data_IF_890870232934
#
_entry.id   IF_890870232934
#
_cell.length_a   1.000
_cell.length_b   1.000
_cell.length_c   1.000
_cell.angle_alpha   90.00
_cell.angle_beta   90.00
_cell.angle_gamma   90.00
#
_symmetry.space_group_name_H-M   'P 1'
#
loop_
_entity.id
_entity.type
_entity.pdbx_description
1 polymer ?
#
# COMPACT_ATOMS: atom_id res chain seq x y z
N UNK A 1 -6.07 -18.85 6.66
CA UNK A 1 -5.79 -19.34 5.19
C UNK A 1 -6.83 -18.32 4.49
N UNK A 2 -8.79 -18.27 5.24
CA UNK A 2 -9.67 -17.46 4.75
C UNK A 2 -9.14 -15.59 4.73
N UNK A 3 -8.74 -15.15 5.71
CA UNK A 3 -8.47 -14.09 5.56
C UNK A 3 -6.97 -13.39 4.41
N UNK A 4 -5.68 -14.81 4.47
CA UNK A 4 -5.26 -14.26 3.52
C UNK A 4 -5.58 -14.52 1.86
N UNK A 5 -7.09 -15.24 1.79
CA UNK A 5 -7.55 -15.07 0.49
C UNK A 5 -8.02 -14.27 0.11
N UNK A 6 -8.91 -13.42 0.97
CA UNK A 6 -9.47 -12.04 1.22
C UNK A 6 -8.73 -10.83 1.10
N UNK A 7 -7.53 -10.73 1.37
CA UNK A 7 -6.79 -10.38 1.44
C UNK A 7 -6.02 -10.40 -0.28
N UNK A 8 -5.88 -11.23 -0.37
CA UNK A 8 -5.55 -11.33 -1.97
C UNK A 8 -6.06 -11.03 -2.84
N UNK A 9 -7.54 -11.49 -2.55
CA UNK A 9 -8.80 -11.04 -3.33
C UNK A 9 -8.98 -9.82 -3.67
N UNK A 10 -8.74 -8.79 -2.27
CA UNK A 10 -8.95 -7.50 -2.27
C UNK A 10 -7.33 -6.49 -2.93
N UNK A 11 -6.65 -7.45 -2.95
CA UNK A 11 -5.25 -6.50 -3.47
C UNK A 11 -5.55 -6.68 -4.73
N UNK A 12 -5.61 -8.18 -5.56
CA UNK A 12 -6.16 -8.12 -6.98
C UNK A 12 -7.11 -7.61 -7.26
N UNK A 13 -8.53 -7.10 -6.65
CA UNK A 13 -9.47 -6.05 -7.03
C UNK A 13 -9.11 -4.87 -7.33
N UNK A 14 -8.05 -4.20 -6.34
CA UNK A 14 -7.51 -2.83 -6.22
C UNK A 14 -6.68 -2.72 -7.74
N UNK A 15 -5.62 -3.55 -7.90
CA UNK A 15 -4.85 -4.02 -8.99
C UNK A 15 -6.18 -3.48 -10.41
N UNK A 16 -7.22 -4.40 -10.29
CA UNK A 16 -8.05 -4.22 -11.82
C UNK A 16 -8.83 -2.87 -12.14
N UNK A 17 -9.34 -2.31 -10.61
CA UNK A 17 -10.10 -1.52 -10.53
C UNK A 17 -9.19 0.03 -10.77
N UNK A 18 -7.70 -0.13 -10.16
CA UNK A 18 -6.82 1.10 -10.64
C UNK A 18 -6.56 0.99 -12.04
N UNK A 19 -5.70 -0.11 -12.39
CA UNK A 19 -5.68 -0.06 -14.09
C UNK A 19 -7.13 0.32 -14.97
N UNK A 20 -8.29 -0.58 -14.82
CA UNK A 20 -9.57 0.49 -15.58
C UNK A 20 -9.79 1.99 -14.79
N UNK A 21 -9.32 2.20 -13.66
CA UNK A 21 -9.69 3.86 -14.14
C UNK A 21 -8.69 4.44 -14.56
N UNK A 22 -7.34 3.34 -14.42
CA UNK A 22 -6.05 4.71 -15.06
C UNK A 22 -6.44 4.68 -16.98
N UNK A 23 -6.65 3.58 -17.15
CA UNK A 23 -7.64 3.30 -18.82
C UNK A 23 -8.88 4.67 -19.25
N UNK A 24 -9.95 4.25 -18.12
CA UNK A 24 -10.58 5.45 -17.97
C UNK A 24 -10.58 7.15 -18.21
N UNK A 25 -9.26 7.09 -17.63
CA UNK A 25 -9.06 8.43 -17.56
C UNK A 25 -7.86 8.24 -18.93
N UNK A 26 -7.28 7.60 -19.64
CA UNK A 26 -6.35 8.07 -20.78
C UNK A 26 -7.53 7.98 -22.10
N UNK A 27 -8.54 7.32 -21.53
CA UNK A 27 -9.69 7.54 -22.99
C UNK A 27 -10.49 8.80 -22.77
N UNK A 28 -10.55 9.61 -21.49
CA UNK A 28 -11.21 10.29 -21.60
C UNK A 28 -10.58 11.51 -22.15
N UNK A 29 -9.37 11.52 -21.67
CA UNK A 29 -7.88 12.71 -21.76
C UNK A 29 -7.35 12.72 -23.70
N UNK A 30 -7.36 11.39 -24.01
CA UNK A 30 -7.05 11.01 -25.32
C UNK A 30 -8.13 11.50 -26.73
N UNK A 31 -9.34 10.61 -25.53
CA UNK A 31 -10.49 11.08 -26.48
C UNK A 31 -9.92 10.16 -28.09
N UNK A 32 -9.17 9.24 -28.00
CA UNK A 32 -8.89 8.44 -28.68
C UNK A 32 -9.03 6.69 -28.29
N UNK A 33 -9.87 5.94 -29.05
CA UNK A 33 -10.01 4.60 -28.66
C UNK A 33 -8.56 3.82 -29.12
N UNK A 34 -7.95 4.06 -30.35
CA UNK A 34 -6.60 3.34 -30.52
C UNK A 34 -5.50 3.53 -30.03
N UNK A 35 -5.11 5.12 -29.33
CA UNK A 35 -4.44 5.41 -28.22
C UNK A 35 -4.51 4.67 -26.75
N UNK A 36 -6.06 4.83 -26.18
CA UNK A 36 -6.13 4.05 -25.51
C UNK A 36 -5.51 2.36 -25.61
N UNK A 37 -6.08 1.76 -26.96
CA UNK A 37 -5.93 0.74 -26.59
C UNK A 37 -4.22 0.30 -26.73
N UNK A 38 -3.22 1.23 -26.82
CA UNK A 38 -1.67 1.03 -27.07
C UNK A 38 -1.33 0.96 -25.93
N UNK A 39 -2.25 2.20 -25.06
CA UNK A 39 -1.89 2.00 -23.22
C UNK A 39 -2.34 1.26 -22.62
N UNK A 40 -2.78 0.43 -22.85
CA UNK A 40 -3.75 -0.87 -22.32
C UNK A 40 -3.13 -1.84 -22.38
N UNK A 41 -2.60 -1.95 -23.98
CA UNK A 41 -1.35 -3.40 -23.74
C UNK A 41 -0.20 -2.89 -23.29
N UNK A 42 0.38 -1.87 -23.53
CA UNK A 42 1.46 -1.27 -22.39
C UNK A 42 1.73 -1.89 -20.75
N UNK A 43 0.46 -1.94 -20.46
CA UNK A 43 0.11 -2.46 -18.37
C UNK A 43 0.73 -4.01 -18.55
N UNK A 44 0.01 -4.72 -19.06
CA UNK A 44 0.48 -6.34 -19.19
C UNK A 44 1.30 -6.72 -19.83
N UNK A 45 2.18 -6.14 -20.29
CA UNK A 45 3.57 -6.05 -20.95
C UNK A 45 4.51 -5.63 -20.14
N UNK A 46 4.31 -4.47 -19.05
CA UNK A 46 5.22 -4.48 -18.40
C UNK A 46 5.43 -5.07 -17.19
N UNK A 47 3.83 -5.58 -16.38
CA UNK A 47 3.97 -6.71 -15.15
C UNK A 47 4.21 -7.44 -15.65
N UNK A 48 3.69 -8.38 -16.81
CA UNK A 48 4.63 -9.91 -16.97
C UNK A 48 5.56 -10.26 -16.82
N UNK A 49 6.69 -9.30 -17.53
CA UNK A 49 7.88 -9.45 -17.15
C UNK A 49 8.25 -9.43 -15.47
N UNK A 50 7.54 -8.27 -15.03
CA UNK A 50 7.80 -8.05 -13.34
C UNK A 50 8.21 -9.17 -12.63
N UNK A 51 6.81 -10.35 -12.96
CA UNK A 51 6.62 -11.60 -12.49
C UNK A 51 7.73 -12.67 -12.91
N UNK A 52 8.36 -12.57 -13.82
CA UNK A 52 9.27 -13.31 -14.23
C UNK A 52 10.52 -12.98 -13.50
N UNK A 53 10.45 -11.79 -13.28
CA UNK A 53 11.91 -11.48 -12.46
C UNK A 53 11.30 -11.58 -11.23
N UNK A 54 10.62 -11.65 -10.36
CA UNK A 54 10.20 -11.73 -9.05
C UNK A 54 10.55 -13.20 -9.10
N UNK A 55 9.63 -14.50 -9.44
CA UNK A 55 10.00 -15.15 -9.36
C UNK A 55 11.59 -15.77 -9.88
N UNK A 56 12.38 -15.17 -10.51
CA UNK A 56 14.17 -15.11 -10.34
C UNK A 56 14.38 -14.77 -9.47
N UNK A 57 13.74 -13.62 -8.20
CA UNK A 57 14.23 -13.10 -6.78
C UNK A 57 14.29 -14.50 -5.86
N UNK A 58 13.29 -15.35 -6.26
CA UNK A 58 12.48 -16.09 -5.42
C UNK A 58 11.26 -15.17 -4.63
N UNK A 59 10.81 -14.50 -4.62
CA UNK A 59 9.59 -13.56 -4.15
C UNK A 59 8.56 -14.13 -4.87
N UNK A 60 7.29 -13.99 -3.56
CA UNK A 60 6.32 -14.67 -3.95
C UNK A 60 5.21 -13.60 -4.25
N UNK A 61 4.23 -14.33 -4.92
CA UNK A 61 3.06 -13.00 -4.99
C UNK A 61 2.26 -12.97 -3.46
N UNK A 62 2.38 -11.93 -2.55
CA UNK A 62 2.10 -11.58 -1.71
C UNK A 62 1.31 -10.53 -1.59
N UNK A 63 0.58 -9.55 -0.39
CA UNK A 63 -0.04 -8.43 -0.74
C UNK A 63 0.91 -8.03 -0.56
N UNK A 64 1.88 -7.64 -0.08
CA UNK A 64 3.01 -6.46 0.25
C UNK A 64 3.89 -6.14 -1.91
N UNK A 65 3.62 -7.71 -2.31
CA UNK A 65 4.16 -7.50 -4.07
C UNK A 65 2.99 -6.75 -4.79
N UNK A 66 1.65 -7.43 -4.08
CA UNK A 66 0.45 -7.21 -5.14
C UNK A 66 0.13 -5.14 -4.69
N UNK A 67 0.63 -4.92 -3.46
CA UNK A 67 0.60 -3.25 -3.14
C UNK A 67 1.36 -2.45 -4.04
N UNK A 68 3.23 -3.27 -3.83
CA UNK A 68 3.74 -2.59 -4.83
C UNK A 68 3.28 -2.16 -6.54
N UNK A 69 2.87 -3.54 -7.11
CA UNK A 69 2.22 -3.52 -8.16
C UNK A 69 0.98 -2.69 -8.14
N UNK A 70 0.04 -2.37 -7.21
CA UNK A 70 -1.02 -1.63 -7.43
C UNK A 70 -0.61 -0.47 -7.49
N UNK A 71 0.48 0.07 -6.41
CA UNK A 71 1.06 1.85 -6.60
C UNK A 71 1.81 1.92 -8.01
N UNK A 72 2.68 0.89 -8.41
CA UNK A 72 2.98 0.98 -9.53
C UNK A 72 2.40 1.54 -10.54
N UNK A 73 1.07 0.76 -11.25
CA UNK A 73 0.39 0.63 -11.98
C UNK A 73 -0.06 1.91 -12.48
N UNK A 74 0.01 3.55 -11.92
CA UNK A 74 -0.68 4.42 -12.52
C UNK A 74 0.47 4.89 -13.05
N UNK A 75 1.73 4.52 -12.38
CA UNK A 75 3.00 5.06 -12.63
C UNK A 75 3.78 4.85 -14.42
N UNK A 76 2.73 3.31 -15.01
CA UNK A 76 2.96 2.52 -15.63
C UNK A 76 2.36 3.01 -16.98
N UNK A 77 1.23 3.43 -16.55
CA UNK A 77 0.32 4.10 -17.71
C UNK A 77 0.80 5.28 -17.97
N UNK A 78 1.46 6.37 -17.53
CA UNK A 78 2.05 7.41 -17.53
C UNK A 78 2.93 7.68 -18.43
N UNK A 79 4.23 6.72 -18.15
CA UNK A 79 5.04 6.79 -19.26
C UNK A 79 4.46 6.39 -20.77
N UNK A 80 3.83 5.59 -20.62
CA UNK A 80 2.86 5.01 -22.05
C UNK A 80 1.94 6.10 -22.64
N UNK A 81 1.30 6.77 -21.99
CA UNK A 81 0.66 8.13 -22.23
C UNK A 81 1.36 9.04 -22.86
N UNK A 82 2.50 9.64 -22.16
CA UNK A 82 2.97 10.59 -22.56
C UNK A 82 3.98 10.88 -23.82
N UNK A 83 4.37 9.37 -24.09
CA UNK A 83 4.59 8.88 -25.60
C UNK A 83 3.76 9.36 -26.28
N UNK A 84 2.43 8.43 -26.36
CA UNK A 84 1.64 8.16 -26.95
C UNK A 84 1.00 10.26 -27.25
N UNK A 85 0.81 11.01 -26.38
CA UNK A 85 0.40 12.40 -26.40
C UNK A 85 1.37 12.85 -27.35
N UNK A 86 2.66 12.87 -27.55
CA UNK A 86 3.91 13.19 -28.03
C UNK A 86 3.49 12.89 -30.12
N UNK A 87 3.53 11.88 -29.44
CA UNK A 87 3.28 10.91 -31.29
C UNK A 87 2.06 11.55 -31.72
N UNK A 88 0.92 11.64 -30.92
CA UNK A 88 -0.40 12.03 -31.33
C UNK A 88 -0.27 14.12 -31.95
N UNK A 89 0.59 14.20 -31.17
CA UNK A 89 0.55 15.87 -31.81
C UNK A 89 1.79 15.89 -32.73
N UNK A 90 2.86 14.87 -33.09
CA UNK A 90 3.32 15.08 -34.55
C UNK A 90 2.45 14.51 -35.61
N UNK A 91 1.35 13.81 -35.20
CA UNK A 91 0.62 13.40 -36.28
C UNK A 91 0.14 14.44 -36.80
N UNK A 92 -0.44 15.22 -35.48
CA UNK A 92 -1.60 16.56 -35.94
C UNK A 92 -0.92 17.91 -37.11
N UNK A 93 0.74 17.43 -36.53
CA UNK A 93 1.67 18.21 -37.72
C UNK A 93 1.92 18.25 -39.38
N UNK A 94 0.69 17.10 -39.59
CA UNK A 94 0.91 16.30 -40.66
C UNK A 94 2.12 15.03 -41.04
N UNK A 95 2.83 14.81 -40.23
CA UNK A 95 3.69 13.89 -40.23
C UNK A 95 3.13 12.61 -40.34
N UNK A 96 3.84 11.48 -41.26
CA UNK A 96 3.82 10.13 -41.57
C UNK A 96 3.73 9.45 -39.86
N UNK A 97 2.68 8.15 -39.79
CA UNK A 97 2.70 7.61 -38.74
C UNK A 97 4.14 7.31 -38.19
N UNK A 98 4.87 6.62 -39.02
CA UNK A 98 6.89 6.26 -38.60
C UNK A 98 7.72 7.70 -38.06
N UNK A 99 7.10 8.89 -39.07
CA UNK A 99 8.32 9.48 -38.56
C UNK A 99 7.49 10.28 -37.37
N UNK A 100 6.27 10.30 -37.60
CA UNK A 100 5.65 10.66 -35.92
C UNK A 100 6.17 10.06 -34.93
N UNK A 101 6.23 8.48 -34.84
CA UNK A 101 6.46 8.33 -34.00
C UNK A 101 8.13 8.05 -33.70
N UNK A 102 9.19 8.29 -34.51
CA UNK A 102 10.75 8.49 -34.43
C UNK A 102 10.99 9.72 -33.78
N UNK A 103 10.29 10.69 -34.42
CA UNK A 103 10.50 12.32 -33.74
C UNK A 103 10.03 12.28 -32.91
N UNK A 104 8.86 12.18 -32.33
CA UNK A 104 8.51 12.17 -30.97
C UNK A 104 9.43 11.32 -29.80
N UNK A 105 9.59 10.13 -30.11
CA UNK A 105 10.29 9.03 -29.13
C UNK A 105 11.68 9.63 -28.88
N UNK A 106 12.35 10.51 -29.95
CA UNK A 106 13.92 11.20 -30.10
C UNK A 106 13.39 12.41 -28.89
N UNK A 107 12.28 13.45 -29.23
CA UNK A 107 12.09 14.59 -28.51
C UNK A 107 11.64 14.19 -27.15
N UNK A 108 11.39 13.20 -26.73
CA UNK A 108 10.99 13.23 -24.88
C UNK A 108 11.88 12.06 -24.46
N UNK A 109 13.10 11.53 -25.39
CA UNK A 109 13.70 10.40 -24.92
C UNK A 109 14.25 10.35 -23.56
N UNK A 110 15.28 11.19 -23.37
CA UNK A 110 15.92 11.74 -22.49
C UNK A 110 14.89 12.07 -20.73
N UNK A 111 13.97 12.81 -21.19
CA UNK A 111 13.29 13.11 -20.07
C UNK A 111 12.42 11.76 -19.27
N UNK A 112 12.06 11.21 -20.27
CA UNK A 112 11.44 9.97 -20.06
C UNK A 112 12.29 8.77 -19.01
N UNK A 113 13.67 8.54 -19.76
CA UNK A 113 14.41 8.09 -19.36
C UNK A 113 14.88 8.34 -18.14
N UNK A 114 14.95 9.71 -17.88
CA UNK A 114 15.41 10.34 -16.49
C UNK A 114 14.14 10.14 -15.79
N UNK A 115 13.45 10.19 -15.74
CA UNK A 115 11.92 10.29 -14.97
C UNK A 115 12.02 8.68 -14.36
N UNK A 116 11.70 7.79 -15.35
CA UNK A 116 12.14 6.47 -14.46
C UNK A 116 13.13 6.04 -13.99
N UNK A 117 13.79 6.30 -14.10
CA UNK A 117 15.55 5.57 -13.40
C UNK A 117 15.60 6.43 -12.26
N UNK A 118 14.98 7.77 -12.02
CA UNK A 118 14.92 8.40 -11.13
C UNK A 118 13.70 7.67 -9.98
N UNK A 119 12.45 7.61 -10.26
CA UNK A 119 11.18 6.48 -10.11
C UNK A 119 12.20 4.95 -9.30
N UNK A 120 12.94 4.26 -10.10
CA UNK A 120 13.41 3.39 -9.95
C UNK A 120 14.95 3.69 -8.51
N UNK A 121 15.54 4.50 -8.74
CA UNK A 121 16.19 5.07 -8.15
C UNK A 121 15.68 5.58 -6.07
N UNK A 122 14.78 5.56 -6.45
CA UNK A 122 13.54 5.74 -5.16
C UNK A 122 12.95 4.89 -4.46
N UNK A 123 13.01 3.51 -5.21
CA UNK A 123 12.11 2.73 -4.98
C UNK A 123 13.15 1.59 -4.43
N UNK A 124 14.54 1.22 -5.10
CA UNK A 124 16.10 0.42 -4.97
C UNK A 124 16.10 0.50 -3.12
N UNK A 125 16.10 1.90 -2.76
CA UNK A 125 16.59 1.94 -1.40
C UNK A 125 15.87 1.18 -0.48
N UNK A 126 14.52 1.41 -0.66
CA UNK A 126 13.86 1.00 0.02
C UNK A 126 13.69 -0.72 0.58
N UNK A 127 14.23 -1.41 -0.45
CA UNK A 127 14.78 -2.68 -0.54
C UNK A 127 16.16 -3.08 0.31
N UNK A 128 16.55 -2.04 0.79
CA UNK A 128 18.07 -2.25 1.69
C UNK A 128 17.93 -1.92 3.05
N UNK A 129 16.72 -1.20 3.45
CA UNK A 129 16.19 -1.47 4.86
C UNK A 129 16.54 -2.13 5.89
N UNK A 130 17.21 -2.07 7.04
CA UNK A 130 17.14 -2.59 7.71
C UNK A 130 16.11 -3.27 8.69
N UNK A 131 16.70 -4.46 9.41
CA UNK A 131 15.40 -5.11 10.67
C UNK A 131 14.33 -5.24 9.92
N UNK A 132 13.13 -5.67 10.98
CA UNK A 132 11.77 -6.13 10.37
C UNK A 132 11.02 -5.58 9.48
N UNK A 133 10.90 -3.85 9.12
CA UNK A 133 10.70 -3.18 8.11
C UNK A 133 11.35 -3.99 6.85
N UNK A 134 12.43 -4.11 6.60
CA UNK A 134 13.15 -4.12 5.52
C UNK A 134 13.07 -5.83 5.05
N UNK A 135 12.65 -6.44 6.12
CA UNK A 135 12.35 -7.64 5.38
C UNK A 135 11.28 -8.11 4.70
N UNK A 136 10.17 -6.48 5.19
CA UNK A 136 8.76 -6.66 4.26
C UNK A 136 8.92 -6.01 3.10
N UNK A 137 9.27 -4.59 3.02
CA UNK A 137 10.19 -3.78 2.16
C UNK A 137 11.04 -4.11 1.27
N UNK A 138 11.72 -5.06 1.19
CA UNK A 138 12.64 -5.69 0.42
C UNK A 138 11.61 -6.29 -1.01
N UNK A 139 10.90 -6.85 -1.00
CA UNK A 139 9.74 -7.50 -2.04
C UNK A 139 9.33 -6.61 -2.03
N UNK A 140 9.09 -5.34 -1.96
CA UNK A 140 8.23 -4.03 -2.72
C UNK A 140 8.68 -3.44 -3.40
N UNK A 141 10.45 -2.73 -3.14
CA UNK A 141 11.13 -2.35 -3.48
C UNK A 141 11.64 -2.52 -5.12
N UNK A 142 12.42 -4.01 -4.64
CA UNK A 142 12.15 -4.83 -5.82
C UNK A 142 10.98 -4.66 -6.75
N UNK A 143 10.22 -5.15 -6.37
CA UNK A 143 9.02 -5.06 -7.55
C UNK A 143 8.66 -4.07 -8.14
N UNK A 144 8.45 -3.31 -7.34
CA UNK A 144 8.18 -1.84 -7.82
C UNK A 144 9.63 -1.41 -8.79
N UNK A 145 11.01 -1.40 -8.75
CA UNK A 145 11.77 -0.43 -9.45
C UNK A 145 11.88 -1.87 -10.61
N UNK A 146 11.96 -3.11 -10.79
CA UNK A 146 11.61 -3.70 -11.68
C UNK A 146 10.21 -3.81 -13.03
N UNK A 147 9.48 -3.31 -12.35
CA UNK A 147 7.81 -2.82 -13.19
C UNK A 147 8.39 -1.33 -13.69
N UNK A 148 8.78 -0.60 -12.89
CA UNK A 148 9.08 0.86 -13.93
C UNK A 148 10.40 0.90 -14.56
N UNK A 149 10.96 -0.48 -14.59
CA UNK A 149 12.44 -0.72 -15.24
C UNK A 149 12.05 -1.20 -16.34
N UNK A 150 10.28 -2.36 -16.43
CA UNK A 150 10.06 -2.86 -17.65
C UNK A 150 8.95 -1.78 -18.36
N UNK A 151 8.50 -0.89 -17.55
CA UNK A 151 7.64 0.61 -17.98
C UNK A 151 8.60 1.02 -19.55
N UNK A 152 9.55 1.49 -18.57
CA UNK A 152 10.39 2.45 -19.52
C UNK A 152 10.91 1.60 -20.78
N UNK A 153 11.44 0.34 -21.09
CA UNK A 153 11.69 -0.22 -21.78
C UNK A 153 10.52 -0.62 -22.92
N UNK A 154 9.08 -1.01 -22.48
CA UNK A 154 7.66 -0.91 -22.86
C UNK A 154 7.32 0.24 -23.81
N UNK A 155 7.90 1.28 -22.99
CA UNK A 155 7.22 3.15 -23.76
C UNK A 155 8.16 3.13 -24.50
N UNK A 156 9.36 2.68 -25.04
CA UNK A 156 10.40 3.32 -25.22
C UNK A 156 10.61 2.55 -26.78
N UNK A 157 10.72 1.11 -26.74
CA UNK A 157 9.88 0.34 -27.77
C UNK A 157 8.56 0.25 -28.53
N UNK A 158 7.96 -0.51 -27.80
CA UNK A 158 6.76 -1.37 -28.05
C UNK A 158 5.91 0.10 -28.59
N UNK A 159 5.45 1.17 -27.54
CA UNK A 159 4.39 2.08 -27.52
C UNK A 159 4.86 2.52 -29.41
N UNK A 160 5.85 3.52 -29.37
CA UNK A 160 6.52 4.16 -30.91
C UNK A 160 5.97 2.82 -31.60
N UNK A 161 6.49 1.37 -31.54
CA UNK A 161 6.13 0.61 -32.64
C UNK A 161 4.43 0.48 -32.62
N UNK A 162 3.72 0.42 -31.71
CA UNK A 162 2.39 -0.04 -31.90
C UNK A 162 1.46 1.29 -32.60
N UNK A 163 2.46 2.48 -31.93
CA UNK A 163 1.77 3.63 -32.18
C UNK A 163 1.70 4.24 -33.55
N UNK A 164 2.47 3.78 -34.30
CA UNK A 164 2.94 3.70 -36.10
C UNK A 164 2.30 3.34 -36.60
N UNK A 165 1.57 2.12 -36.23
CA UNK A 165 0.64 0.92 -37.28
C UNK A 165 -0.57 1.35 -36.67
N UNK A 166 -1.18 2.03 -35.12
CA UNK A 166 -2.30 2.17 -35.32
C UNK A 166 -2.87 3.16 -35.09
N UNK A 167 -2.13 4.39 -34.73
CA UNK A 167 -2.50 5.27 -34.71
C UNK A 167 -2.98 5.96 -36.66
N UNK A 168 -3.86 6.79 -36.66
CA UNK A 168 -4.21 7.41 -37.82
C UNK A 168 -3.76 9.04 -37.49
N UNK A 169 -3.32 9.93 -38.53
CA UNK A 169 -3.59 11.09 -38.33
C UNK A 169 -4.97 11.96 -37.99
N UNK A 170 -4.92 12.67 -36.94
CA UNK A 170 -6.44 13.11 -36.49
C UNK A 170 -5.95 14.52 -36.81
N UNK A 171 -7.15 15.17 -37.62
CA UNK A 171 -7.18 16.72 -37.82
C UNK A 171 -7.19 17.33 -36.22
N UNK A 172 -6.70 18.50 -36.64
CA UNK A 172 -6.08 19.87 -35.40
C UNK A 172 -7.34 19.37 -34.39
N UNK A 173 -6.73 19.64 -33.25
CA UNK A 173 -8.02 19.62 -31.53
C UNK A 173 -8.63 20.99 -31.82
N UNK A 174 -10.17 20.94 -31.81
CA UNK A 174 -11.01 21.66 -32.06
C UNK A 174 -10.73 22.98 -30.90
N UNK A 175 -10.87 24.47 -31.53
CA UNK A 175 -10.33 25.27 -30.10
C UNK A 175 -10.58 25.64 -28.85
N UNK A 176 -9.72 25.88 -28.49
CA UNK A 176 -9.69 25.53 -26.58
C UNK A 176 -10.87 25.57 -25.98
N UNK A 177 -11.44 24.65 -25.15
CA UNK A 177 -12.48 24.40 -24.34
C UNK A 177 -12.08 25.88 -23.45
N UNK A 178 -13.10 26.38 -22.93
CA UNK A 178 -13.98 27.66 -22.21
C UNK A 178 -12.88 27.39 -20.62
N UNK A 179 -12.45 25.93 -20.43
CA UNK A 179 -11.63 25.71 -19.24
C UNK A 179 -10.26 25.88 -19.52
N UNK A 180 -10.01 25.55 -20.86
CA UNK A 180 -8.33 25.93 -21.28
C UNK A 180 -8.13 26.99 -21.00
N UNK A 181 -9.09 27.85 -21.90
CA UNK A 181 -9.00 29.40 -22.02
C UNK A 181 -8.54 30.17 -19.86
N UNK A 182 -9.84 29.36 -19.77
CA UNK A 182 -9.39 29.66 -18.02
C UNK A 182 -8.04 29.21 -17.12
N UNK A 183 -7.73 28.06 -18.12
CA UNK A 183 -6.75 27.58 -17.13
C UNK A 183 -5.66 28.27 -17.76
N UNK A 184 -5.08 28.66 -19.29
CA UNK A 184 -4.39 29.90 -19.19
C UNK A 184 -4.13 31.00 -19.18
N UNK A 185 -4.92 31.67 -18.64
CA UNK A 185 -5.54 32.92 -17.97
C UNK A 185 -5.03 32.56 -16.80
N UNK A 186 -4.63 31.87 -15.52
CA UNK A 186 -4.41 31.47 -14.29
C UNK A 186 -2.87 31.28 -14.42
N UNK A 187 -2.37 30.75 -15.59
CA UNK A 187 -1.36 30.39 -15.77
C UNK A 187 -0.21 31.63 -16.14
N UNK A 188 -0.72 32.63 -16.94
CA UNK A 188 -0.53 33.46 -17.03
C UNK A 188 -0.60 34.69 -16.01
N UNK A 189 -1.26 34.37 -14.93
CA UNK A 189 -1.45 35.34 -13.76
C UNK A 189 -0.16 34.80 -12.96
N UNK A 190 -0.05 33.31 -13.14
CA UNK A 190 1.34 32.93 -12.20
C UNK A 190 2.65 33.18 -12.59
N UNK A 191 2.50 33.62 -13.36
CA UNK A 191 3.96 33.86 -14.31
C UNK A 191 3.97 35.38 -14.25
N UNK A 192 3.13 36.14 -14.40
CA UNK A 192 3.38 37.32 -14.13
C UNK A 192 4.03 38.12 -13.02
N UNK A 193 2.78 37.14 -11.75
CA UNK A 193 2.87 37.38 -10.36
C UNK A 193 4.28 36.39 -10.16
N UNK A 194 5.56 36.26 -10.83
CA UNK A 194 6.00 35.29 -10.03
C UNK A 194 6.73 35.05 -8.71
N UNK A 195 7.07 36.18 -7.92
CA UNK A 195 7.41 36.05 -6.64
C UNK A 195 6.24 36.01 -5.75
N UNK A 196 5.14 36.46 -6.16
CA UNK A 196 3.98 36.03 -5.04
C UNK A 196 3.33 34.47 -5.49
N UNK A 197 3.78 34.30 -6.66
CA UNK A 197 3.55 32.88 -6.66
C UNK A 197 4.76 32.06 -6.18
N UNK A 198 5.55 32.08 -5.82
CA UNK A 198 6.87 31.65 -5.11
C UNK A 198 6.91 31.74 -3.54
N UNK A 199 6.33 32.72 -3.29
CA UNK A 199 6.08 33.42 -2.11
C UNK A 199 4.74 32.31 -1.65
N UNK A 200 3.79 31.96 -2.48
CA UNK A 200 2.28 31.15 -1.89
C UNK A 200 3.19 29.42 -1.98
N UNK A 201 3.88 29.31 -3.07
CA UNK A 201 4.32 28.01 -2.97
C UNK A 201 5.45 27.45 -1.75
N UNK A 202 5.95 28.61 -1.44
CA UNK A 202 7.14 28.60 -0.28
C UNK A 202 6.29 28.09 1.31
N UNK A 203 4.92 29.34 1.16
CA UNK A 203 4.58 29.39 2.55
C UNK A 203 3.69 27.91 2.71
N UNK A 204 3.31 27.25 1.53
CA UNK A 204 2.44 26.27 1.51
C UNK A 204 3.53 24.74 2.10
N UNK A 205 4.49 25.00 1.42
CA UNK A 205 5.68 24.33 1.72
C UNK A 205 6.05 23.65 3.11
N UNK A 206 6.04 24.99 3.93
CA UNK A 206 7.04 24.74 5.00
C UNK A 206 5.27 25.10 6.06
N UNK A 207 4.16 25.64 5.62
CA UNK A 207 3.09 25.04 6.30
C UNK A 207 2.65 23.66 6.44
N UNK A 208 3.23 22.69 5.22
CA UNK A 208 3.02 21.42 5.29
C UNK A 208 3.84 20.56 6.21
N UNK A 209 4.64 20.96 6.31
CA UNK A 209 6.10 20.60 6.75
C UNK A 209 5.86 21.09 8.64
N UNK A 210 5.03 22.19 9.15
CA UNK A 210 5.05 22.46 10.13
C UNK A 210 3.78 21.76 10.66
N UNK A 211 2.81 20.76 10.38
CA UNK A 211 1.89 19.86 10.35
C UNK A 211 2.63 18.51 10.34
N UNK A 212 3.84 18.32 10.47
CA UNK A 212 4.24 16.93 10.67
C UNK A 212 3.95 16.48 11.63
N UNK A 213 4.88 16.91 12.90
CA UNK A 213 4.69 17.25 14.53
C UNK A 213 3.21 16.84 14.97
N UNK A 214 2.58 16.87 14.19
CA UNK A 214 1.10 16.76 14.44
C UNK A 214 0.28 15.57 14.11
N UNK A 215 0.83 14.99 13.22
CA UNK A 215 0.76 13.50 12.72
C UNK A 215 1.43 12.24 13.23
N UNK A 216 0.35 11.51 13.98
CA UNK A 216 0.98 10.59 15.20
C UNK A 216 1.81 9.29 14.44
N UNK A 217 3.00 9.57 14.69
CA UNK A 217 3.81 8.19 14.06
C UNK A 217 3.62 6.91 14.53
N UNK A 218 2.91 5.72 13.61
CA UNK A 218 3.01 4.45 13.96
C UNK A 218 3.60 3.97 13.02
N UNK A 219 4.10 2.82 12.98
CA UNK A 219 4.63 2.05 12.02
C UNK A 219 3.86 0.70 11.25
N UNK A 220 2.97 0.45 12.13
CA UNK A 220 1.82 -0.52 11.75
C UNK A 220 0.08 0.14 12.65
N UNK A 221 -0.25 0.87 11.88
CA UNK A 221 -1.52 1.53 12.64
C UNK A 221 -2.56 0.16 12.98
N UNK A 222 -3.00 0.52 14.56
CA UNK A 222 -3.79 -0.18 15.17
C UNK A 222 -4.83 -0.28 14.15
N UNK A 223 -5.32 -1.53 13.42
CA UNK A 223 -6.31 -1.68 12.99
C UNK A 223 -7.31 -2.73 13.95
N UNK A 224 -8.22 -2.14 13.89
CA UNK A 224 -9.81 -2.87 14.53
C UNK A 224 -9.99 -3.97 13.77
N UNK A 225 -8.97 -5.17 14.45
CA UNK A 225 -9.23 -6.16 13.46
C UNK A 225 -10.41 -7.32 14.42
N UNK A 226 -11.15 -6.74 14.95
CA UNK A 226 -12.07 -7.43 15.84
C UNK A 226 -11.57 -8.17 16.75
N UNK A 227 -10.46 -8.62 17.05
CA UNK A 227 -9.60 -9.71 17.76
C UNK A 227 -8.38 -8.99 18.60
N UNK A 228 -8.44 -9.35 20.30
CA UNK A 228 -7.34 -8.88 21.10
C UNK A 228 -6.80 -10.31 21.89
N UNK A 229 -5.68 -10.11 21.93
CA UNK A 229 -4.98 -11.02 22.67
C UNK A 229 -4.75 -10.82 23.91
N UNK A 230 -4.95 -11.96 25.08
CA UNK A 230 -5.21 -11.05 26.46
C UNK A 230 -3.94 -12.48 27.24
N UNK A 231 -3.04 -12.14 27.90
CA UNK A 231 -2.33 -12.88 28.29
C UNK A 231 -2.73 -12.54 29.59
N UNK A 232 -2.69 -13.83 30.41
CA UNK A 232 -2.64 -14.42 31.91
C UNK A 232 -1.10 -14.60 32.16
N UNK A 233 -0.42 -14.15 33.62
CA UNK A 233 0.19 -14.51 33.86
C UNK A 233 0.16 -14.69 35.41
N UNK A 234 0.17 -16.10 35.75
CA UNK A 234 0.23 -16.55 37.23
C UNK A 234 1.93 -16.23 38.28
N UNK A 235 2.15 -16.50 39.13
CA UNK A 235 3.22 -16.65 40.54
C UNK A 235 4.06 -17.51 39.64
N UNK A 236 5.43 -17.22 39.36
CA UNK A 236 6.13 -18.79 39.45
C UNK A 236 5.96 -19.50 40.28
N UNK A 237 6.16 -21.11 39.82
CA UNK A 237 5.80 -22.56 40.73
C UNK A 237 4.35 -22.49 40.63
N UNK A 238 3.12 -22.03 39.59
CA UNK A 238 2.03 -22.38 39.50
C UNK A 238 1.98 -23.77 38.07
N UNK A 239 0.99 -24.80 38.73
CA UNK A 239 1.11 -25.87 38.23
C UNK A 239 -0.31 -25.28 37.14
N UNK A 240 0.22 -26.33 35.62
CA UNK A 240 -0.59 -26.19 34.55
C UNK A 240 -2.23 -26.19 34.78
N UNK A 241 -2.69 -26.86 35.90
CA UNK A 241 -3.35 -27.44 36.65
C UNK A 241 -4.34 -25.84 37.00
N UNK A 242 -4.23 -25.32 37.75
CA UNK A 242 -4.22 -23.84 38.87
C UNK A 242 -4.13 -23.13 37.38
N UNK A 243 -3.12 -23.18 36.66
CA UNK A 243 -3.69 -21.99 34.94
C UNK A 243 -4.71 -22.41 34.25
N UNK A 244 -5.30 -23.66 34.11
CA UNK A 244 -6.38 -23.99 33.44
C UNK A 244 -7.31 -23.40 34.38
N UNK A 245 -7.70 -23.71 35.83
CA UNK A 245 -8.69 -23.18 36.55
C UNK A 245 -9.23 -21.82 36.70
N UNK A 246 -7.75 -20.98 36.73
CA UNK A 246 -8.18 -19.72 36.65
C UNK A 246 -8.77 -19.13 34.65
N UNK A 247 -7.98 -19.59 34.16
CA UNK A 247 -8.07 -19.45 33.05
C UNK A 247 -9.81 -19.90 32.34
N UNK A 248 -10.41 -20.68 33.47
CA UNK A 248 -11.71 -21.02 32.96
C UNK A 248 -12.53 -19.75 34.00
N UNK A 249 -12.36 -19.36 34.78
CA UNK A 249 -13.04 -18.40 35.88
C UNK A 249 -12.75 -16.73 35.34
N UNK A 250 -11.69 -16.84 34.65
CA UNK A 250 -11.41 -15.62 33.54
C UNK A 250 -12.64 -15.91 32.27
N UNK A 251 -12.52 -16.95 31.48
CA UNK A 251 -13.34 -16.92 30.14
C UNK A 251 -15.12 -16.79 30.67
N UNK A 252 -15.44 -17.67 31.75
CA UNK A 252 -16.49 -17.19 32.41
C UNK A 252 -16.97 -15.70 32.93
N UNK A 253 -16.25 -14.78 33.46
CA UNK A 253 -16.79 -13.67 33.56
C UNK A 253 -16.41 -12.77 32.43
N UNK A 254 -15.35 -13.16 31.73
CA UNK A 254 -15.33 -12.04 30.10
C UNK A 254 -17.01 -12.64 29.42
N UNK A 255 -17.44 -13.78 29.49
CA UNK A 255 -18.83 -14.88 29.01
C UNK A 255 -19.91 -13.30 29.08
N UNK A 256 -19.96 -12.46 30.21
CA UNK A 256 -20.54 -11.63 30.05
C UNK A 256 -20.99 -10.20 29.73
N UNK A 257 -19.91 -10.25 29.31
CA UNK A 257 -19.91 -9.35 27.64
C UNK A 257 -20.58 -9.61 26.28
N UNK A 258 -21.63 -8.40 26.24
CA UNK A 258 -22.10 -8.70 25.32
C UNK A 258 -21.67 -8.87 23.62
N UNK A 259 -20.66 -8.21 23.45
CA UNK A 259 -20.26 -8.14 22.39
C UNK A 259 -19.00 -9.05 21.89
N UNK A 260 -18.59 -10.57 22.87
CA UNK A 260 -17.91 -11.22 22.78
C UNK A 260 -18.08 -12.27 22.22
N UNK A 261 -17.89 -12.40 20.65
CA UNK A 261 -18.17 -13.51 20.46
C UNK A 261 -17.62 -15.08 20.29
N UNK A 262 -16.47 -14.98 20.70
CA UNK A 262 -15.90 -16.19 21.12
C UNK A 262 -14.40 -16.16 21.50
N UNK A 263 -13.94 -17.39 22.38
CA UNK A 263 -12.83 -17.15 23.14
C UNK A 263 -12.33 -18.24 23.31
N UNK A 264 -11.07 -18.12 22.28
CA UNK A 264 -9.74 -19.47 22.65
C UNK A 264 -8.83 -19.24 23.47
N UNK A 265 -8.78 -20.08 24.24
CA UNK A 265 -7.73 -20.35 25.50
C UNK A 265 -6.54 -21.22 25.47
N UNK A 266 -5.14 -21.20 25.36
CA UNK A 266 -4.02 -21.75 24.99
C UNK A 266 -3.50 -21.42 26.04
N UNK A 267 -3.35 -22.36 26.57
CA UNK A 267 -2.71 -22.73 28.42
C UNK A 267 -1.16 -23.37 28.26
N UNK A 268 -0.02 -22.69 28.42
CA UNK A 268 1.35 -23.54 28.74
C UNK A 268 1.81 -23.01 27.58
N UNK A 269 1.45 -22.75 26.42
CA UNK A 269 2.28 -22.17 25.92
C UNK A 269 1.53 -20.23 25.04
N UNK A 270 3.09 -20.17 25.20
CA UNK A 270 3.00 -18.32 24.49
C UNK A 270 3.32 -18.43 23.20
N UNK A 271 2.33 -17.86 22.28
CA UNK A 271 2.82 -17.14 20.69
C UNK A 271 4.05 -16.63 21.06
N UNK A 272 5.10 -16.72 20.15
CA UNK A 272 6.12 -15.35 20.09
C UNK A 272 5.93 -14.78 19.54
N UNK A 273 5.77 -13.31 19.43
CA UNK A 273 5.31 -11.98 18.50
C UNK A 273 6.15 -11.71 17.85
N UNK A 274 7.65 -12.02 18.34
CA UNK A 274 8.74 -11.93 17.20
C UNK A 274 8.84 -12.30 16.04
N UNK A 275 8.37 -13.56 16.36
CA UNK A 275 8.39 -15.01 15.46
C UNK A 275 7.33 -15.78 14.84
N UNK A 276 6.05 -15.47 13.97
CA UNK A 276 5.08 -16.22 14.38
C UNK A 276 5.17 -17.79 14.09
N UNK A 277 6.14 -18.45 13.21
CA UNK A 277 6.21 -19.41 12.92
C UNK A 277 7.27 -19.95 14.37
N UNK A 278 7.59 -19.74 15.67
CA UNK A 278 8.29 -20.33 16.43
C UNK A 278 7.23 -20.42 17.80
N UNK A 279 6.94 -21.23 18.34
CA UNK A 279 6.29 -21.11 19.85
C UNK A 279 7.17 -20.30 20.86
N UNK A 280 6.81 -19.39 21.39
CA UNK A 280 7.54 -18.67 22.49
C UNK A 280 7.52 -20.15 23.72
N UNK A 281 8.15 -20.56 24.48
CA UNK A 281 8.84 -21.26 25.27
C UNK A 281 7.31 -21.79 25.79
N UNK A 282 7.26 -23.45 26.73
CA UNK A 282 6.12 -23.91 27.36
C UNK A 282 6.63 -23.05 28.63
N UNK A 283 5.46 -22.33 28.98
CA UNK A 283 5.27 -21.63 30.19
C UNK A 283 3.97 -22.68 31.21
N UNK A 284 4.07 -23.57 31.67
CA UNK A 284 3.00 -23.66 32.70
C UNK A 284 2.12 -22.33 33.35
N UNK A 285 2.13 -21.46 33.38
CA UNK A 285 2.04 -20.62 34.53
C UNK A 285 1.49 -19.47 33.53
N UNK A 286 1.70 -19.56 32.03
CA UNK A 286 1.01 -18.67 31.15
C UNK A 286 0.05 -19.03 30.10
N UNK A 287 -1.13 -18.44 30.20
CA UNK A 287 -2.32 -18.62 28.84
C UNK A 287 -2.81 -17.18 28.49
N UNK A 288 -2.64 -17.70 27.36
CA UNK A 288 -3.14 -16.82 26.36
C UNK A 288 -4.80 -16.76 25.73
N UNK A 289 -5.63 -15.81 26.07
CA UNK A 289 -6.91 -15.67 25.48
C UNK A 289 -6.54 -14.70 24.14
N UNK A 290 -7.23 -15.63 22.55
CA UNK A 290 -7.75 -14.59 21.72
C UNK A 290 -9.24 -14.61 22.19
N UNK A 291 -9.50 -13.52 22.03
CA UNK A 291 -10.99 -12.76 21.79
C UNK A 291 -11.18 -12.41 21.10
N UNK A 292 -12.51 -12.30 20.68
CA UNK A 292 -13.09 -12.13 19.39
C UNK A 292 -14.10 -11.55 19.20
N UNK A 293 -14.53 -10.23 18.69
CA UNK A 293 -15.04 -9.32 18.94
C UNK A 293 -16.02 -9.35 17.91
N UNK A 294 -15.76 -10.01 16.33
CA UNK A 294 -16.06 -9.96 15.35
C UNK A 294 -15.90 -8.44 14.92
N UNK A 295 -16.24 -8.05 13.38
CA UNK A 295 -16.69 -6.69 12.45
C UNK A 295 -16.82 -5.65 13.16
N UNK A 296 -15.96 -4.49 13.16
CA UNK A 296 -16.25 -3.37 14.07
C UNK A 296 -17.63 -3.02 13.44
N UNK A 297 -18.20 -2.86 12.50
CA UNK A 297 -19.74 -2.76 12.10
C UNK A 297 -20.67 -3.14 12.82
N UNK A 298 -20.39 -4.49 13.26
CA UNK A 298 -21.41 -5.14 14.03
C UNK A 298 -21.21 -4.76 15.75
N UNK A 299 -20.72 -4.05 16.11
CA UNK A 299 -21.04 -3.71 17.41
C UNK A 299 -20.22 -2.14 17.88
N UNK A 300 -20.82 -1.61 18.84
CA UNK A 300 -21.12 -0.12 19.37
C UNK A 300 -19.88 0.07 19.88
N UNK A 301 -19.21 -0.53 20.61
CA UNK A 301 -17.15 0.42 20.92
C UNK A 301 -16.45 -0.49 20.14
N UNK A 302 -15.28 0.61 20.36
CA UNK A 302 -13.85 -0.29 19.98
C UNK A 302 -13.18 -0.93 20.55
N UNK A 303 -12.30 -1.51 19.86
CA UNK A 303 -11.36 -2.53 20.36
C UNK A 303 -10.39 -2.18 21.65
N UNK A 304 -10.66 -1.00 21.46
CA UNK A 304 -9.62 -0.42 22.51
C UNK A 304 -10.63 -0.07 24.18
N UNK A 305 -12.19 0.28 23.50
CA UNK A 305 -12.87 0.01 24.27
C UNK A 305 -13.26 -1.10 25.40
N UNK A 306 -13.21 -1.65 24.19
CA UNK A 306 -13.49 -3.17 24.89
C UNK A 306 -12.48 -4.21 25.87
N UNK A 307 -11.13 -3.45 25.59
CA UNK A 307 -9.90 -4.48 25.83
C UNK A 307 -10.11 -3.32 27.62
N UNK A 308 -10.22 -2.33 27.56
CA UNK A 308 -10.67 -1.46 29.07
C UNK A 308 -11.93 -2.23 29.80
N UNK A 309 -12.78 -2.61 29.02
CA UNK A 309 -13.62 -3.08 29.90
C UNK A 309 -13.18 -4.83 30.39
N UNK A 310 -12.41 -5.28 29.24
CA UNK A 310 -11.77 -6.46 29.98
C UNK A 310 -10.85 -6.41 31.05
N UNK A 311 -10.12 -5.22 31.16
CA UNK A 311 -9.01 -5.11 32.15
C UNK A 311 -9.53 -4.50 33.59
N UNK A 312 -11.10 -3.92 33.53
CA UNK A 312 -12.11 -3.85 34.81
C UNK A 312 -12.21 -5.17 35.09
N UNK A 313 -12.91 -5.77 34.13
CA UNK A 313 -13.58 -7.14 34.38
C UNK A 313 -12.94 -8.11 35.25
N UNK A 314 -11.29 -7.99 34.77
CA UNK A 314 -10.49 -8.82 35.11
C UNK A 314 -9.61 -8.19 36.35
N UNK A 315 -9.98 -7.58 36.88
CA UNK A 315 -9.06 -6.83 38.26
C UNK A 315 -9.13 -7.44 39.13
N UNK A 316 -10.30 -8.30 39.63
CA UNK A 316 -11.06 -9.12 41.01
C UNK A 316 -10.27 -10.29 40.57
N UNK A 317 -9.51 -11.04 39.61
CA UNK A 317 -8.93 -12.02 39.56
C UNK A 317 -7.64 -12.48 40.61
N UNK A 318 -7.99 -12.70 41.82
CA UNK A 318 -6.92 -12.63 42.65
C UNK A 318 -5.12 -13.33 42.02
N UNK A 319 -4.14 -12.94 42.39
CA UNK A 319 -3.00 -13.33 41.83
C UNK A 319 -2.46 -13.63 40.38
N UNK A 320 -3.21 -12.83 39.42
CA UNK A 320 -3.22 -12.52 37.83
C UNK A 320 -2.88 -11.66 37.35
N UNK A 321 -1.95 -11.47 36.74
CA UNK A 321 -0.96 -10.31 36.12
C UNK A 321 -1.82 -10.85 34.45
N UNK A 322 -2.78 -9.51 34.24
CA UNK A 322 -3.31 -9.32 32.55
C UNK A 322 -2.52 -8.48 32.20
N UNK A 323 -2.33 -8.82 30.93
CA UNK A 323 -1.62 -7.95 29.68
C UNK A 323 -2.30 -8.80 28.28
N UNK A 324 -2.44 -7.11 27.74
CA UNK A 324 -2.74 -7.72 26.09
C UNK A 324 -1.44 -7.41 25.70
N UNK A 325 -1.43 -8.55 24.92
CA UNK A 325 -0.23 -8.85 23.48
C UNK A 325 -0.80 -7.65 22.63
N UNK A 326 -0.20 -6.49 22.43
CA UNK A 326 -0.25 -5.75 21.52
C UNK A 326 0.33 -6.34 20.30
N UNK A 327 0.43 -6.01 18.80
CA UNK A 327 1.49 -6.24 18.02
C UNK A 327 2.55 -5.15 17.66
N UNK A 328 2.17 -4.40 18.77
CA UNK A 328 2.86 -2.69 18.67
C UNK A 328 4.93 -3.54 19.30
N UNK A 329 5.80 -3.09 18.67
CA UNK A 329 6.79 -3.53 19.44
C UNK A 329 7.40 -2.43 20.27
N UNK A 330 6.70 -1.45 20.22
CA UNK A 330 7.46 -0.04 21.00
C UNK A 330 6.91 -0.47 22.71
N UNK A 331 5.41 -0.91 22.74
CA UNK A 331 4.76 -1.12 24.39
C UNK A 331 5.62 -2.37 25.18
N UNK A 332 6.06 -3.39 24.41
CA UNK A 332 6.81 -4.26 24.84
C UNK A 332 8.63 -3.89 25.59
N UNK A 333 8.89 -3.09 24.88
CA UNK A 333 10.07 -2.25 25.21
C UNK A 333 9.81 -1.57 26.50
N UNK A 334 8.62 -0.85 26.53
CA UNK A 334 8.74 -0.10 27.99
C UNK A 334 8.64 -0.83 29.42
N UNK A 335 7.36 -2.28 28.99
CA UNK A 335 7.51 -3.08 30.53
C UNK A 335 8.91 -3.73 30.31
N UNK A 336 9.41 -4.29 29.72
CA UNK A 336 11.26 -4.64 30.36
C UNK A 336 11.56 -3.76 30.68
N UNK A 337 11.63 -2.30 31.12
CA UNK A 337 12.53 -1.69 31.65
C UNK A 337 12.52 -0.93 32.96
N UNK A 338 10.95 -1.27 33.29
CA UNK A 338 10.41 -0.97 34.43
C UNK A 338 10.32 -2.05 35.47
#
# INVERSE_FOLDING_TARGET
SEETERSYSSSMTMLWEGALLALAVVFWFLRDWRATWVSAIALPLSIIPTFAVMQWFGFSLNIITLLALSVVVGILVDDAIVEIENIVRHLGMGKKPLDAARDAADEIGTAVIATSVTLAAVFVPVAFMPGIPGKFFREFGWTAATAVMFSLLVARLLTPMMAARLLKPQPEHPADSKFMTRYLGWVDTALRNRWKTLGVATLLFFGSLALIPFIPTTFIPVSDQGRSMLSLELPPGTPIEDTARISEQARTLLGKIPELKQVFTQIGSVPDLGDPGKSGGADARKAVMTLDWGPEHDRDRSQKQLEQVVRDTLADLPGVRTSFLSSEPGEQLALVLA
#
